data_IF_749320063589
#
_entry.id   IF_749320063589
#
_cell.length_a   1.000
_cell.length_b   1.000
_cell.length_c   1.000
_cell.angle_alpha   90.00
_cell.angle_beta   90.00
_cell.angle_gamma   90.00
#
_symmetry.space_group_name_H-M   'P 1'
#
loop_
_entity.id
_entity.type
_entity.pdbx_description
1 polymer ?
#
# COMPACT_ATOMS: atom_id res chain seq x y z
N UNK A 1 16.09 -14.63 -8.71
CA UNK A 1 15.68 -14.09 -7.14
C UNK A 1 16.67 -13.37 -7.21
N UNK A 2 16.83 -11.92 -7.43
CA UNK A 2 17.71 -11.02 -6.81
C UNK A 2 18.02 -10.75 -5.32
N UNK A 3 19.16 -10.67 -5.03
CA UNK A 3 19.74 -10.18 -3.18
C UNK A 3 20.14 -9.00 -3.29
N UNK A 4 19.87 -8.49 -1.81
CA UNK A 4 19.93 -6.86 -1.76
C UNK A 4 20.45 -7.08 -0.19
N UNK A 5 21.49 -6.32 -0.05
CA UNK A 5 21.96 -6.25 1.30
C UNK A 5 20.82 -4.71 2.02
N UNK A 6 20.47 -3.49 0.86
CA UNK A 6 20.63 -2.82 1.25
C UNK A 6 19.04 -2.13 0.80
N UNK A 7 18.10 -1.85 1.83
CA UNK A 7 16.86 -1.49 0.92
C UNK A 7 16.67 -0.27 -0.09
N UNK A 8 17.63 0.70 -0.05
CA UNK A 8 18.08 2.07 -0.75
C UNK A 8 18.55 1.17 -2.29
N UNK A 9 19.02 -0.15 -2.16
CA UNK A 9 19.32 -0.59 -3.75
C UNK A 9 18.44 -1.70 -4.19
N UNK A 10 17.80 -2.44 -3.36
CA UNK A 10 16.27 -3.09 -3.77
C UNK A 10 15.68 -1.50 -4.59
N UNK A 11 14.92 -0.59 -3.47
CA UNK A 11 13.81 0.29 -4.28
C UNK A 11 14.34 0.85 -5.19
N UNK A 12 15.76 1.00 -5.27
CA UNK A 12 16.36 1.47 -6.48
C UNK A 12 16.24 0.95 -8.09
N UNK A 13 16.30 -0.38 -7.88
CA UNK A 13 16.16 -1.12 -8.54
C UNK A 13 15.27 -1.87 -9.02
N UNK A 14 14.00 -1.75 -8.22
CA UNK A 14 12.78 -2.11 -8.64
C UNK A 14 12.42 -1.21 -9.44
N UNK A 15 12.64 0.58 -8.65
CA UNK A 15 12.13 1.83 -9.78
C UNK A 15 12.78 1.50 -11.02
N UNK A 16 13.93 1.07 -11.27
CA UNK A 16 14.46 1.13 -12.30
C UNK A 16 13.93 0.21 -13.76
N UNK A 17 13.44 -0.99 -12.88
CA UNK A 17 13.01 -2.57 -13.73
C UNK A 17 11.01 -1.96 -13.98
N UNK A 18 10.92 -1.28 -12.90
CA UNK A 18 9.26 -0.60 -13.58
C UNK A 18 9.41 0.28 -14.61
N UNK A 19 10.59 1.30 -14.71
CA UNK A 19 10.30 2.47 -15.31
C UNK A 19 10.89 1.57 -17.12
N UNK A 20 11.77 0.53 -17.00
CA UNK A 20 12.10 0.11 -18.22
C UNK A 20 11.51 -0.77 -18.92
N UNK A 21 10.88 -2.12 -17.97
CA UNK A 21 9.79 -3.21 -18.26
C UNK A 21 8.49 -3.01 -17.88
N UNK A 22 8.55 -2.28 -17.16
CA UNK A 22 7.00 -2.30 -16.29
C UNK A 22 5.86 -2.00 -17.23
N UNK A 23 4.86 -2.97 -17.61
CA UNK A 23 3.67 -2.96 -18.44
C UNK A 23 2.48 -1.79 -17.66
N UNK A 24 2.34 -0.80 -18.64
CA UNK A 24 1.24 0.70 -17.59
C UNK A 24 0.12 -0.38 -17.80
N UNK A 25 -0.59 -0.20 -16.97
CA UNK A 25 -1.69 -0.65 -16.30
C UNK A 25 -2.94 0.24 -16.18
N UNK A 26 -3.92 0.53 -16.46
CA UNK A 26 -5.31 1.16 -16.18
C UNK A 26 -6.08 0.45 -15.42
N UNK A 27 -6.44 0.36 -14.45
CA UNK A 27 -7.63 -0.29 -13.96
C UNK A 27 -8.96 0.59 -13.64
N UNK A 28 -10.00 -0.29 -14.04
CA UNK A 28 -10.95 0.23 -14.32
C UNK A 28 -12.15 1.12 -13.11
N UNK A 29 -11.84 0.00 -11.91
CA UNK A 29 -12.28 0.23 -10.80
C UNK A 29 -11.30 0.72 -9.63
N UNK A 30 -11.95 1.71 -8.50
CA UNK A 30 -11.07 1.35 -7.34
C UNK A 30 -12.14 1.50 -5.91
N UNK A 31 -11.93 0.74 -5.31
CA UNK A 31 -13.40 0.81 -4.01
C UNK A 31 -14.99 1.15 -4.80
N UNK A 32 -15.07 0.18 -5.86
CA UNK A 32 -16.06 -0.33 -6.61
C UNK A 32 -16.50 1.41 -7.15
N UNK A 33 -15.84 2.47 -7.48
CA UNK A 33 -16.00 3.46 -8.29
C UNK A 33 -15.03 3.18 -9.42
N UNK A 34 -15.78 3.86 -10.69
CA UNK A 34 -15.60 4.01 -11.34
C UNK A 34 -13.84 4.81 -11.85
N UNK A 35 -12.77 4.52 -12.00
CA UNK A 35 -12.04 5.48 -12.58
C UNK A 35 -11.23 5.22 -13.78
N UNK A 36 -11.43 4.09 -14.67
CA UNK A 36 -11.21 3.90 -16.01
C UNK A 36 -10.39 5.52 -16.73
N UNK A 37 -11.15 6.55 -16.61
CA UNK A 37 -10.69 8.20 -17.31
C UNK A 37 -9.81 8.49 -16.32
N UNK A 38 -9.07 7.69 -15.45
CA UNK A 38 -8.52 8.75 -14.17
C UNK A 38 -7.39 8.51 -14.47
N UNK A 39 -6.35 9.23 -15.13
CA UNK A 39 -5.20 9.24 -15.15
C UNK A 39 -3.92 9.03 -13.65
N UNK A 40 -4.49 9.48 -12.65
CA UNK A 40 -3.68 9.37 -11.33
C UNK A 40 -3.38 7.98 -11.17
N UNK A 41 -4.48 6.86 -11.32
CA UNK A 41 -4.48 5.49 -11.22
C UNK A 41 -3.64 4.59 -11.95
N UNK A 42 -2.97 5.02 -12.79
CA UNK A 42 -2.43 4.36 -14.23
C UNK A 42 -1.16 4.05 -13.36
N UNK A 43 -1.03 2.55 -13.32
CA UNK A 43 0.51 2.21 -12.86
C UNK A 43 1.20 1.44 -13.47
N UNK A 44 2.55 1.32 -13.31
CA UNK A 44 3.54 0.08 -13.69
C UNK A 44 3.45 -1.20 -13.19
N UNK A 45 3.20 -2.47 -13.85
CA UNK A 45 3.47 -3.66 -12.81
C UNK A 45 4.78 -4.26 -13.52
N UNK A 46 5.14 -4.88 -12.41
CA UNK A 46 6.20 -6.22 -13.41
C UNK A 46 5.08 -7.88 -12.23
N UNK A 47 5.28 -8.39 -13.05
CA UNK A 47 4.46 -9.67 -12.37
C UNK A 47 5.44 -10.71 -12.43
N UNK A 48 5.64 -11.31 -11.25
CA UNK A 48 6.46 -12.65 -10.77
C UNK A 48 7.84 -11.94 -10.24
N UNK A 49 8.24 -11.12 -9.81
CA UNK A 49 9.50 -10.70 -9.46
C UNK A 49 9.49 -11.32 -8.29
N UNK A 50 10.85 -11.55 -7.72
CA UNK A 50 11.16 -11.91 -6.70
C UNK A 50 12.06 -11.04 -6.35
N UNK A 51 12.33 -10.34 -4.70
CA UNK A 51 13.85 -9.38 -4.57
C UNK A 51 13.92 -10.34 -3.05
N UNK A 52 14.85 -10.15 -2.93
CA UNK A 52 15.19 -10.85 -1.10
C UNK A 52 16.13 -9.74 -0.72
N UNK A 53 15.91 -9.28 1.01
CA UNK A 53 16.59 -8.29 1.29
C UNK A 53 16.93 -9.11 2.83
N UNK A 54 18.90 -9.06 2.32
CA UNK A 54 19.30 -9.63 3.57
C UNK A 54 19.13 -9.23 5.05
N UNK A 55 18.73 -7.87 5.36
CA UNK A 55 18.81 -7.64 6.71
C UNK A 55 17.73 -6.40 6.64
N UNK A 56 17.02 -6.73 7.64
CA UNK A 56 15.97 -5.31 7.82
C UNK A 56 16.51 -4.87 9.20
N UNK A 57 17.50 -4.87 9.34
CA UNK A 57 18.14 -3.46 10.34
C UNK A 57 18.96 -2.07 9.57
N UNK A 58 18.80 -2.13 8.25
CA UNK A 58 19.04 -1.73 7.15
C UNK A 58 18.66 0.11 7.60
N UNK A 59 18.83 1.11 8.01
CA UNK A 59 18.14 2.44 8.74
C UNK A 59 18.16 2.89 6.86
N UNK A 60 18.69 2.66 5.92
CA UNK A 60 18.51 3.17 4.79
C UNK A 60 16.94 3.01 4.09
N UNK A 61 16.00 2.16 4.33
CA UNK A 61 14.37 2.73 4.32
C UNK A 61 13.43 3.40 4.56
N UNK A 62 14.35 4.30 6.05
CA UNK A 62 13.89 5.56 6.20
C UNK A 62 13.58 6.31 5.48
N UNK A 63 14.65 6.24 3.92
CA UNK A 63 14.60 7.49 2.85
C UNK A 63 13.32 7.43 2.43
N UNK A 64 12.57 5.97 2.63
CA UNK A 64 11.80 5.64 1.51
C UNK A 64 10.20 5.86 2.01
N UNK A 65 10.20 5.56 3.49
CA UNK A 65 8.99 5.20 4.51
C UNK A 65 8.47 6.40 5.73
N UNK A 66 9.78 7.66 5.21
CA UNK A 66 10.01 8.51 6.01
C UNK A 66 8.69 9.23 6.41
N UNK A 67 8.14 9.45 5.59
CA UNK A 67 6.47 10.29 5.66
C UNK A 67 5.80 10.48 6.71
N UNK A 68 5.27 9.44 7.59
CA UNK A 68 4.36 9.62 8.46
C UNK A 68 4.66 8.05 9.58
N UNK A 69 5.25 7.73 10.60
CA UNK A 69 5.68 7.23 11.18
C UNK A 69 3.93 6.97 11.99
N UNK A 70 3.60 7.81 12.48
CA UNK A 70 1.98 7.84 13.15
C UNK A 70 1.43 6.92 12.62
N UNK A 71 1.33 7.40 10.79
CA UNK A 71 0.23 6.53 9.82
C UNK A 71 0.47 5.49 9.40
N UNK A 72 2.09 5.15 10.05
CA UNK A 72 2.15 3.41 9.76
C UNK A 72 2.28 2.67 11.23
N UNK A 73 2.33 3.25 11.61
CA UNK A 73 2.00 2.70 13.30
C UNK A 73 0.53 2.28 13.33
N UNK A 74 -0.63 3.45 13.27
CA UNK A 74 -1.83 3.19 13.02
C UNK A 74 -2.59 1.97 12.09
N UNK A 75 -1.88 2.03 10.91
CA UNK A 75 -1.88 1.39 9.99
C UNK A 75 -1.73 -0.09 10.40
N UNK A 76 -0.65 -0.32 10.94
CA UNK A 76 -0.31 -1.95 11.78
C UNK A 76 -1.41 -2.04 12.55
N UNK A 77 -1.57 -0.81 13.72
CA UNK A 77 -2.23 -1.57 14.76
C UNK A 77 -3.23 -2.09 13.96
N UNK A 78 -4.44 -1.20 13.37
CA UNK A 78 -5.73 -1.27 12.27
C UNK A 78 -5.64 -2.88 11.86
N UNK A 79 -4.42 -3.38 11.52
CA UNK A 79 -4.36 -4.46 11.07
C UNK A 79 -4.81 -5.78 12.23
N UNK A 80 -3.38 -6.13 13.10
CA UNK A 80 -3.61 -6.59 13.60
C UNK A 80 -4.61 -6.81 14.85
N UNK A 81 -5.39 -5.33 14.94
CA UNK A 81 -6.24 -5.40 15.91
C UNK A 81 -8.14 -6.37 15.16
N UNK A 82 -7.88 -7.59 16.37
CA UNK A 82 -8.96 -8.04 16.23
C UNK A 82 -10.55 -8.11 16.94
N UNK A 83 -10.14 -7.18 17.77
CA UNK A 83 -11.53 -6.85 18.70
C UNK A 83 -12.81 -6.28 18.05
N UNK A 84 -12.62 -5.52 17.15
CA UNK A 84 -13.53 -4.91 16.22
C UNK A 84 -13.24 -4.74 15.00
N UNK A 85 -14.56 -4.46 14.20
CA UNK A 85 -14.35 -3.48 12.92
C UNK A 85 -14.45 -2.76 12.88
N UNK A 86 -12.66 -1.70 11.97
CA UNK A 86 -12.46 -0.73 11.81
C UNK A 86 -12.39 -0.74 10.61
N UNK A 87 -13.74 0.89 10.57
CA UNK A 87 -14.12 1.35 9.17
C UNK A 87 -14.47 2.33 9.36
N UNK A 88 -13.98 3.58 8.64
CA UNK A 88 -12.58 4.36 8.50
C UNK A 88 -12.16 3.72 9.62
N UNK A 89 -10.68 4.09 9.78
CA UNK A 89 -9.76 4.32 10.36
C UNK A 89 -9.01 5.17 11.02
N UNK A 90 -8.25 5.13 12.06
CA UNK A 90 -7.63 6.37 12.01
C UNK A 90 -6.24 6.41 11.03
N UNK A 91 -6.05 5.29 10.61
CA UNK A 91 -4.37 5.68 9.44
C UNK A 91 -5.19 5.92 8.08
N UNK A 92 -6.73 6.33 7.92
CA UNK A 92 -6.95 7.11 6.93
C UNK A 92 -7.60 8.50 7.22
N UNK A 93 -8.06 8.78 8.56
CA UNK A 93 -7.84 10.33 9.12
C UNK A 93 -6.15 11.00 8.97
N UNK A 94 -5.39 10.29 8.58
CA UNK A 94 -3.96 10.67 8.58
C UNK A 94 -3.83 11.30 7.24
N UNK A 95 -4.49 10.47 6.37
CA UNK A 95 -4.46 10.65 4.76
C UNK A 95 -6.00 11.13 4.15
N UNK A 96 -6.36 11.66 5.21
CA UNK A 96 -8.08 11.89 4.55
C UNK A 96 -7.78 12.22 3.21
N UNK A 97 -7.08 13.59 2.47
CA UNK A 97 -6.95 14.27 1.27
C UNK A 97 -6.48 13.42 0.47
N UNK A 98 -5.84 12.04 0.89
CA UNK A 98 -5.83 10.50 -0.66
C UNK A 98 -7.22 9.90 -0.69
N UNK A 99 -8.04 9.56 0.78
CA UNK A 99 -8.97 8.41 0.43
C UNK A 99 -10.35 9.01 1.26
N UNK A 100 -10.44 10.08 1.05
CA UNK A 100 -12.03 11.10 1.40
C UNK A 100 -13.28 10.89 0.11
N UNK A 101 -12.29 10.66 -1.01
CA UNK A 101 -13.29 10.54 -2.26
C UNK A 101 -14.07 8.85 -2.56
N UNK A 102 -13.59 7.83 -1.77
CA UNK A 102 -13.69 6.52 -1.84
C UNK A 102 -14.41 6.68 -0.73
N UNK A 103 -15.04 7.56 0.13
CA UNK A 103 -16.03 6.90 1.60
C UNK A 103 -17.37 7.26 0.83
N UNK A 104 -18.47 6.21 0.72
CA UNK A 104 -19.42 6.50 1.28
C UNK A 104 -20.27 5.87 2.21
N UNK A 105 -21.01 7.22 2.82
CA UNK A 105 -22.11 7.23 4.27
C UNK A 105 -21.05 7.02 5.06
N UNK A 106 -19.60 7.86 4.71
CA UNK A 106 -18.42 7.94 5.85
C UNK A 106 -17.93 6.71 6.19
N UNK A 107 -18.26 5.53 4.91
CA UNK A 107 -17.48 3.94 5.09
C UNK A 107 -16.53 3.96 4.09
N UNK A 108 -15.27 2.54 3.58
CA UNK A 108 -15.12 2.42 2.67
C UNK A 108 -16.03 1.06 2.61
N UNK A 109 -16.28 0.48 1.34
CA UNK A 109 -16.70 -0.84 0.67
C UNK A 109 -16.08 -2.03 2.01
N UNK A 110 -14.65 -1.98 1.51
CA UNK A 110 -14.03 -2.53 2.69
C UNK A 110 -12.57 -1.84 3.46
N UNK A 111 -12.03 -2.79 4.12
CA UNK A 111 -10.70 -2.27 4.94
C UNK A 111 -9.90 -3.45 5.31
N UNK A 112 -8.76 -3.74 5.42
CA UNK A 112 -7.84 -4.46 5.31
C UNK A 112 -8.17 -5.41 7.35
N UNK A 113 -8.93 -4.68 7.88
CA UNK A 113 -9.37 -4.92 9.27
C UNK A 113 -10.53 -5.76 9.32
N UNK A 114 -11.32 -5.43 8.49
CA UNK A 114 -12.59 -6.63 8.22
C UNK A 114 -12.37 -7.36 7.32
N UNK A 115 -11.37 -7.71 6.34
CA UNK A 115 -10.67 -8.75 5.51
C UNK A 115 -10.12 -10.00 6.83
N UNK A 116 -9.28 -9.28 7.25
CA UNK A 116 -9.00 -10.19 8.22
C UNK A 116 -9.67 -10.46 9.61
N UNK A 117 -10.68 -9.89 10.05
CA UNK A 117 -11.57 -10.32 10.85
C UNK A 117 -12.20 -11.21 10.20
N UNK A 118 -12.64 -11.57 8.98
CA UNK A 118 -13.33 -12.18 8.79
C UNK A 118 -12.93 -13.71 8.27
N UNK A 119 -11.33 -13.70 8.18
CA UNK A 119 -10.73 -14.75 7.71
C UNK A 119 -10.23 -15.54 8.69
N UNK A 120 -10.42 -15.01 10.43
CA UNK A 120 -9.89 -15.70 11.22
C UNK A 120 -11.16 -15.95 12.48
N UNK A 121 -12.44 -15.41 12.03
CA UNK A 121 -13.70 -15.92 13.02
C UNK A 121 -14.34 -16.83 11.81
#
# INVERSE_FOLDING_TARGET
MRIYSSSYDLMSEMGRELNSYGQTVKPKTYQNKNIEDNEDFVTKEIICQQYCLTSLQDPTWLFFYSRSREWADAEFQERIDTSDIINPGKAWELRKDLWEQFLVNGKFDYTYNERIIHVIK
#
